data_IF_538674651390
#
_entry.id   IF_538674651390
#
_cell.length_a   1.000
_cell.length_b   1.000
_cell.length_c   1.000
_cell.angle_alpha   90.00
_cell.angle_beta   90.00
_cell.angle_gamma   90.00
#
_symmetry.space_group_name_H-M   'P 1'
#
loop_
_entity.id
_entity.type
_entity.pdbx_description
1 polymer ?
#
# COMPACT_ATOMS: atom_id res chain seq x y z
N UNK A 1 24.70 5.19 -16.75
CA UNK A 1 22.83 4.68 -16.79
C UNK A 1 22.85 5.04 -15.68
N UNK A 2 20.83 5.47 -15.70
CA UNK A 2 20.39 5.46 -14.44
C UNK A 2 20.49 4.77 -13.38
N UNK A 3 20.71 5.16 -11.98
CA UNK A 3 20.92 4.21 -11.12
C UNK A 3 19.61 4.95 -9.88
N UNK A 4 18.26 4.41 -9.99
CA UNK A 4 17.21 4.39 -8.99
C UNK A 4 17.85 4.10 -7.62
N UNK A 5 17.06 5.57 -6.61
CA UNK A 5 17.30 5.75 -5.71
C UNK A 5 17.45 3.85 -4.70
N UNK A 6 16.53 3.31 -4.94
CA UNK A 6 16.13 1.81 -4.18
C UNK A 6 17.44 1.28 -4.88
N UNK A 7 17.98 1.13 -6.12
CA UNK A 7 18.78 0.51 -6.46
C UNK A 7 20.28 0.90 -5.46
N UNK A 8 20.14 2.49 -5.17
CA UNK A 8 21.29 2.66 -4.73
C UNK A 8 21.80 2.08 -2.57
N UNK A 9 20.24 2.02 -2.46
CA UNK A 9 19.82 1.66 -1.21
C UNK A 9 20.35 0.22 -1.26
N UNK A 10 19.99 -0.82 -1.94
CA UNK A 10 19.82 -1.84 -1.96
C UNK A 10 21.85 -2.43 -1.99
N UNK A 11 22.42 -1.53 -3.36
CA UNK A 11 23.69 -1.81 -3.83
C UNK A 11 24.50 -2.07 -2.48
N UNK A 12 24.13 -0.65 -0.93
CA UNK A 12 24.84 -0.63 0.14
C UNK A 12 24.53 -0.95 1.21
N UNK A 13 22.95 -1.74 1.34
CA UNK A 13 22.51 -2.31 2.67
C UNK A 13 22.64 -3.77 2.45
N UNK A 14 22.82 -3.99 1.15
CA UNK A 14 22.27 -5.70 0.45
C UNK A 14 22.88 -6.15 -0.66
N UNK A 15 24.19 -5.90 -0.57
CA UNK A 15 25.41 -6.40 -2.04
C UNK A 15 24.86 -7.46 -2.64
N UNK A 16 24.64 -7.42 -3.96
CA UNK A 16 24.10 -8.42 -4.58
C UNK A 16 23.13 -9.29 -4.59
N UNK A 17 21.84 -8.27 -4.17
CA UNK A 17 20.77 -8.25 -3.97
C UNK A 17 20.07 -6.98 -5.63
N UNK A 18 18.96 -7.54 -5.74
CA UNK A 18 18.57 -7.01 -6.88
C UNK A 18 16.71 -6.94 -6.48
N UNK A 19 16.00 -6.02 -7.27
CA UNK A 19 14.29 -6.00 -6.85
C UNK A 19 14.21 -5.41 -8.65
N UNK A 20 12.89 -5.28 -9.00
CA UNK A 20 12.22 -5.19 -10.24
C UNK A 20 12.19 -6.14 -11.40
N UNK A 21 12.24 -6.35 -12.39
CA UNK A 21 12.38 -7.32 -13.49
C UNK A 21 13.16 -7.94 -13.85
N UNK A 22 13.12 -9.22 -13.91
CA UNK A 22 14.06 -10.47 -14.22
C UNK A 22 13.56 -11.77 -13.02
N UNK A 23 15.00 -13.01 -13.60
CA UNK A 23 14.82 -13.98 -12.65
C UNK A 23 16.11 -14.04 -12.47
N UNK A 24 16.43 -14.80 -11.46
CA UNK A 24 17.79 -15.27 -10.88
C UNK A 24 18.31 -15.31 -9.51
N UNK A 25 19.18 -15.87 -9.33
CA UNK A 25 19.16 -16.08 -7.79
C UNK A 25 20.00 -15.06 -7.06
N UNK A 26 20.59 -13.59 -7.68
CA UNK A 26 20.26 -12.52 -7.75
C UNK A 26 18.77 -11.82 -6.67
N UNK A 27 17.54 -11.90 -7.35
CA UNK A 27 16.42 -11.31 -7.96
C UNK A 27 15.89 -11.49 -6.62
N UNK A 28 15.35 -10.81 -5.28
CA UNK A 28 14.87 -10.48 -4.59
C UNK A 28 15.89 -10.63 -3.37
N UNK A 29 14.80 -10.98 -2.05
CA UNK A 29 15.87 -10.55 -0.75
C UNK A 29 16.23 -12.14 0.05
N UNK A 30 17.66 -12.12 0.50
CA UNK A 30 17.65 -12.93 1.82
C UNK A 30 17.69 -12.54 2.52
N UNK A 31 16.73 -11.46 3.09
CA UNK A 31 16.38 -10.71 4.11
C UNK A 31 15.78 -11.74 5.01
N UNK A 32 14.62 -12.43 3.90
CA UNK A 32 13.62 -13.29 4.50
C UNK A 32 14.46 -14.79 5.04
N UNK A 33 15.57 -15.14 4.84
CA UNK A 33 16.14 -15.94 5.13
C UNK A 33 16.85 -16.86 4.19
N UNK A 34 17.07 -18.10 4.40
CA UNK A 34 17.80 -19.04 3.09
C UNK A 34 16.54 -19.75 2.26
N UNK A 35 15.72 -19.43 2.70
CA UNK A 35 14.53 -20.47 2.00
C UNK A 35 14.12 -19.82 0.64
N UNK A 36 14.77 -18.27 0.20
CA UNK A 36 14.20 -17.72 -0.81
C UNK A 36 15.95 -17.58 -1.48
N UNK A 37 16.22 -18.87 -2.05
CA UNK A 37 17.53 -18.25 -3.01
C UNK A 37 17.55 -17.45 -4.35
N UNK A 38 16.48 -16.77 -4.40
CA UNK A 38 16.77 -15.97 -5.74
C UNK A 38 15.02 -15.77 -5.75
N UNK A 39 14.56 -15.54 -7.32
CA UNK A 39 13.14 -15.35 -7.84
C UNK A 39 13.68 -16.05 -9.51
N UNK A 40 12.87 -17.08 -9.48
CA UNK A 40 12.76 -18.14 -10.98
C UNK A 40 11.79 -18.44 -11.45
N UNK A 41 11.25 -18.71 -12.63
CA UNK A 41 10.22 -18.67 -13.11
C UNK A 41 9.18 -19.18 -12.91
N UNK A 42 9.42 -20.53 -12.24
CA UNK A 42 8.66 -21.65 -11.37
C UNK A 42 8.28 -21.30 -10.28
N UNK A 43 8.41 -19.90 -9.77
CA UNK A 43 7.98 -19.60 -8.56
C UNK A 43 6.98 -18.21 -8.63
N UNK A 44 7.00 -17.94 -10.33
CA UNK A 44 6.14 -17.14 -10.45
C UNK A 44 4.45 -17.69 -10.36
N UNK A 45 3.87 -18.41 -11.02
CA UNK A 45 3.01 -19.07 -10.60
C UNK A 45 2.35 -18.86 -9.22
N UNK A 46 3.60 -19.14 -7.97
CA UNK A 46 2.93 -19.31 -6.77
C UNK A 46 3.29 -17.59 -6.32
N UNK A 47 4.12 -16.98 -6.54
CA UNK A 47 4.30 -15.56 -5.98
C UNK A 47 2.97 -14.76 -6.67
N UNK A 48 2.45 -15.23 -8.05
CA UNK A 48 1.00 -14.13 -8.46
C UNK A 48 -0.16 -14.91 -8.06
N UNK A 49 -0.29 -16.33 -7.69
CA UNK A 49 -1.59 -16.76 -7.01
C UNK A 49 -1.43 -16.21 -5.73
N UNK A 50 -0.60 -15.89 -4.72
CA UNK A 50 0.00 -15.20 -3.72
C UNK A 50 -0.67 -13.42 -3.69
N UNK A 51 -0.08 -12.97 -4.41
CA UNK A 51 -0.45 -11.85 -4.49
C UNK A 51 -1.97 -11.45 -4.76
N UNK A 52 -2.54 -12.34 -6.11
CA UNK A 52 -3.89 -12.15 -6.30
C UNK A 52 -4.89 -12.43 -5.37
N UNK A 53 -4.30 -13.90 -4.45
CA UNK A 53 -5.16 -14.12 -2.95
C UNK A 53 -5.17 -13.05 -2.10
N UNK A 54 -4.27 -11.95 -1.71
CA UNK A 54 -4.23 -11.03 -1.02
C UNK A 54 -4.89 -9.56 -2.11
N UNK A 55 -5.11 -9.78 -2.94
CA UNK A 55 -5.74 -8.35 -3.61
C UNK A 55 -7.48 -8.76 -3.47
N UNK A 56 -7.47 -10.52 -3.66
CA UNK A 56 -8.45 -10.74 -3.58
C UNK A 56 -9.00 -10.63 -1.98
N UNK A 57 -8.59 -10.80 -0.95
CA UNK A 57 -8.78 -10.59 0.49
C UNK A 57 -8.87 -9.06 0.47
N UNK A 58 -8.34 -8.32 0.37
CA UNK A 58 -8.19 -6.71 0.30
C UNK A 58 -9.36 -5.98 -0.22
N UNK A 59 -10.08 -6.61 -1.47
CA UNK A 59 -10.96 -6.54 -2.23
C UNK A 59 -12.55 -7.52 -1.50
N UNK A 60 -11.98 -7.96 -0.78
CA UNK A 60 -13.48 -8.83 -0.25
C UNK A 60 -13.78 -10.23 -1.11
N UNK A 61 -13.51 -10.42 -2.05
CA UNK A 61 -13.60 -11.14 -2.84
C UNK A 61 -14.63 -10.55 -4.41
N UNK A 62 -15.07 -9.27 -4.54
CA UNK A 62 -15.42 -7.79 -5.21
C UNK A 62 -14.92 -8.42 -6.56
N UNK A 63 -13.49 -8.52 -6.84
CA UNK A 63 -12.98 -9.46 -8.16
C UNK A 63 -13.58 -10.83 -8.95
N UNK A 64 -14.60 -11.45 -7.98
CA UNK A 64 -14.53 -12.57 -8.42
C UNK A 64 -16.15 -12.20 -9.12
N UNK A 65 -16.96 -11.20 -8.51
CA UNK A 65 -18.01 -10.84 -9.16
C UNK A 65 -17.73 -10.04 -10.47
N UNK A 66 -16.96 -9.33 -10.54
CA UNK A 66 -16.05 -8.56 -11.87
C UNK A 66 -15.55 -9.50 -12.95
N UNK A 67 -14.81 -10.58 -12.79
CA UNK A 67 -14.37 -11.59 -13.21
C UNK A 67 -15.83 -12.30 -13.96
N UNK A 68 -16.59 -12.87 -13.21
CA UNK A 68 -17.92 -13.08 -13.41
C UNK A 68 -18.21 -11.72 -14.69
N UNK A 69 -19.03 -10.91 -14.55
CA UNK A 69 -19.26 -9.81 -15.12
C UNK A 69 -18.28 -9.38 -16.59
N UNK A 70 -16.97 -9.56 -16.53
CA UNK A 70 -16.32 -9.71 -17.62
C UNK A 70 -16.13 -11.26 -18.56
N UNK A 71 -16.28 -12.15 -17.47
CA UNK A 71 -16.52 -13.35 -18.45
C UNK A 71 -18.32 -13.13 -19.30
N UNK A 72 -18.83 -12.54 -18.70
CA UNK A 72 -20.09 -12.33 -19.26
C UNK A 72 -20.09 -11.14 -20.69
N UNK A 73 -19.23 -10.23 -19.77
CA UNK A 73 -19.33 -9.56 -21.07
C UNK A 73 -18.42 -10.03 -22.39
N UNK A 74 -17.43 -10.73 -22.28
CA UNK A 74 -16.59 -11.30 -23.18
C UNK A 74 -17.60 -12.80 -24.23
N UNK A 75 -18.60 -13.19 -23.10
CA UNK A 75 -19.21 -14.32 -23.55
C UNK A 75 -19.79 -14.79 -25.10
N UNK A 76 -20.04 -12.66 -25.44
CA UNK A 76 -21.40 -12.71 -26.74
C UNK A 76 -19.88 -12.87 -28.00
N UNK A 77 -20.61 -13.17 -29.11
CA UNK A 77 -19.71 -13.35 -30.40
C UNK A 77 -18.87 -12.22 -30.83
N UNK A 78 -19.50 -10.39 -30.93
CA UNK A 78 -18.65 -9.78 -31.54
C UNK A 78 -16.88 -9.27 -31.33
N UNK A 79 -16.33 -9.41 -32.38
CA UNK A 79 -14.96 -8.77 -31.67
C UNK A 79 -15.36 -7.43 -31.84
N UNK A 80 -14.80 -6.99 -30.40
CA UNK A 80 -14.44 -5.59 -30.16
C UNK A 80 -13.18 -4.82 -30.05
N UNK A 81 -12.78 -3.96 -30.16
CA UNK A 81 -11.54 -3.43 -30.27
C UNK A 81 -11.13 -3.84 -28.73
N UNK A 82 -12.28 -2.94 -27.97
CA UNK A 82 -12.25 -3.00 -26.53
C UNK A 82 -11.63 -4.36 -25.49
N UNK A 83 -12.20 -5.71 -26.02
CA UNK A 83 -12.11 -6.79 -25.88
C UNK A 83 -10.80 -7.00 -25.90
N UNK A 84 -10.04 -6.76 -27.43
CA UNK A 84 -8.35 -6.97 -27.52
C UNK A 84 -7.54 -6.31 -26.33
N UNK A 85 -8.13 -4.84 -26.59
CA UNK A 85 -7.93 -4.00 -24.97
C UNK A 85 -7.88 -4.67 -23.80
N UNK A 86 -8.91 -4.74 -23.69
CA UNK A 86 -8.69 -5.44 -22.10
C UNK A 86 -7.94 -6.73 -21.63
N UNK A 87 -8.29 -7.92 -22.68
CA UNK A 87 -7.44 -8.67 -22.71
C UNK A 87 -6.06 -8.43 -22.88
N UNK A 88 -5.43 -7.95 -23.79
CA UNK A 88 -4.07 -7.06 -23.44
C UNK A 88 -3.66 -6.29 -22.81
N UNK A 89 -4.69 -5.42 -21.79
CA UNK A 89 -4.06 -4.64 -20.59
C UNK A 89 -4.05 -5.89 -19.47
N UNK A 90 -4.61 -6.74 -19.47
CA UNK A 90 -4.68 -8.34 -18.26
C UNK A 90 -3.40 -9.03 -18.13
N UNK A 91 -3.52 -8.97 -20.15
CA UNK A 91 -2.09 -9.97 -19.97
C UNK A 91 -1.05 -9.43 -19.42
N UNK A 92 -0.35 -7.85 -20.23
CA UNK A 92 0.76 -7.31 -19.96
C UNK A 92 0.60 -7.11 -18.26
N UNK A 93 -0.53 -6.80 -17.41
CA UNK A 93 -0.54 -6.75 -16.22
C UNK A 93 -0.01 -8.69 -15.35
N UNK A 94 -0.41 -9.21 -16.27
CA UNK A 94 0.02 -10.46 -15.62
C UNK A 94 1.47 -10.87 -15.67
N UNK A 95 1.67 -10.73 -16.92
CA UNK A 95 3.45 -10.35 -17.50
C UNK A 95 4.47 -9.70 -16.41
N UNK A 96 3.62 -8.28 -16.34
CA UNK A 96 4.37 -7.52 -15.42
C UNK A 96 4.60 -8.23 -13.92
N UNK A 97 3.18 -8.69 -13.30
CA UNK A 97 4.02 -9.66 -12.02
C UNK A 97 4.57 -10.36 -11.75
N UNK A 98 4.21 -11.47 -13.75
CA UNK A 98 5.45 -12.48 -13.19
C UNK A 98 6.66 -12.05 -13.33
N UNK A 99 6.70 -11.32 -14.11
CA UNK A 99 8.56 -11.15 -13.97
C UNK A 99 8.80 -10.21 -12.93
N UNK A 100 8.15 -9.30 -12.22
CA UNK A 100 8.10 -8.21 -11.36
C UNK A 100 8.34 -9.30 -9.81
N UNK A 101 9.73 -9.01 -9.33
CA UNK A 101 9.75 -9.55 -7.99
C UNK A 101 9.77 -8.21 -7.22
N UNK A 102 8.97 -8.19 -5.97
CA UNK A 102 8.95 -7.17 -5.16
C UNK A 102 8.80 -7.89 -3.60
N UNK A 103 9.59 -8.02 -2.41
CA UNK A 103 10.04 -8.82 -1.47
C UNK A 103 8.61 -8.49 -0.24
N UNK A 104 7.62 -7.46 -0.42
CA UNK A 104 6.66 -7.34 -0.03
C UNK A 104 5.69 -7.84 -0.90
N UNK A 105 4.80 -8.73 -0.43
CA UNK A 105 3.21 -9.54 -0.71
C UNK A 105 2.65 -8.24 0.05
N UNK A 106 2.63 -7.48 0.70
CA UNK A 106 2.13 -6.00 0.97
C UNK A 106 2.08 -4.86 -0.04
N UNK A 107 3.02 -4.93 -1.02
CA UNK A 107 3.21 -4.23 -1.79
C UNK A 107 3.10 -4.71 -3.36
N UNK A 108 3.18 -5.96 -3.79
CA UNK A 108 3.30 -6.43 -4.77
C UNK A 108 1.89 -6.17 -5.87
N UNK A 109 0.71 -6.23 -4.81
CA UNK A 109 -0.69 -5.53 -5.31
C UNK A 109 -1.11 -4.75 -5.47
N UNK A 110 0.05 -3.42 -5.55
CA UNK A 110 -0.66 -2.35 -5.77
C UNK A 110 -0.82 -1.72 -7.26
N UNK A 111 0.19 -2.26 -8.27
CA UNK A 111 0.29 -2.56 -9.51
C UNK A 111 -1.40 -2.55 -10.28
N UNK A 112 -1.48 -3.97 -9.06
CA UNK A 112 -3.77 -4.34 -9.77
C UNK A 112 -4.03 -3.28 -9.53
N UNK A 113 -3.88 -1.86 -8.13
CA UNK A 113 -5.10 -1.64 -7.93
C UNK A 113 -4.62 -0.11 -8.72
N UNK A 114 -3.37 0.13 -9.20
CA UNK A 114 -3.70 1.39 -10.20
C UNK A 114 -4.21 1.23 -11.66
N UNK A 115 -4.56 -0.41 -12.10
CA UNK A 115 -4.95 -0.97 -13.00
C UNK A 115 -6.74 -0.75 -12.87
N UNK A 116 -7.00 -0.69 -11.09
CA UNK A 116 -8.48 -0.89 -11.07
C UNK A 116 -9.57 -0.14 -11.47
N UNK A 117 -9.25 1.20 -11.46
CA UNK A 117 -9.76 2.70 -12.05
C UNK A 117 -10.32 2.51 -13.16
N UNK A 118 -9.54 1.39 -14.16
CA UNK A 118 -9.81 1.59 -15.49
C UNK A 118 -10.57 0.59 -15.72
N UNK A 119 -10.08 -0.40 -15.25
CA UNK A 119 -11.08 -1.89 -15.20
C UNK A 119 -12.46 -1.96 -14.77
N UNK A 120 -12.49 -1.05 -13.49
CA UNK A 120 -14.07 -0.53 -13.34
C UNK A 120 -14.85 0.22 -14.23
N UNK A 121 -14.17 1.55 -14.74
CA UNK A 121 -14.95 2.02 -15.36
C UNK A 121 -15.53 1.63 -17.17
N UNK A 122 -14.78 0.65 -17.39
CA UNK A 122 -14.79 0.09 -18.65
C UNK A 122 -16.09 -1.16 -18.29
N UNK A 123 -16.02 -1.66 -16.81
CA UNK A 123 -17.09 -2.25 -16.47
C UNK A 123 -18.53 -1.36 -16.63
N UNK A 124 -18.43 -0.63 -15.72
CA UNK A 124 -19.79 0.43 -15.62
C UNK A 124 -19.99 0.66 -16.96
N UNK A 125 -19.27 1.20 -17.91
CA UNK A 125 -19.60 1.60 -19.38
C UNK A 125 -20.30 0.61 -19.98
N UNK A 126 -20.10 -0.57 -19.63
CA UNK A 126 -20.44 -1.58 -20.75
C UNK A 126 -21.75 -2.26 -19.87
N UNK A 127 -21.94 -1.89 -18.49
CA UNK A 127 -23.25 -2.39 -17.92
C UNK A 127 -24.12 -0.95 -18.20
N UNK A 128 -23.86 0.38 -18.42
CA UNK A 128 -24.64 1.40 -18.32
C UNK A 128 -25.03 1.04 -20.09
N UNK A 129 -24.71 0.93 -20.75
CA UNK A 129 -25.09 0.17 -22.11
C UNK A 129 -26.07 -0.61 -22.13
N UNK A 130 -25.47 -1.43 -21.57
CA UNK A 130 -26.45 -3.19 -21.62
C UNK A 130 -27.75 -2.95 -20.90
N UNK A 131 -27.81 -1.96 -19.79
CA UNK A 131 -28.52 -1.50 -18.83
C UNK A 131 -29.88 -0.44 -19.83
N UNK A 132 -29.39 0.65 -20.59
CA UNK A 132 -30.30 1.34 -21.73
C UNK A 132 -30.76 0.69 -22.75
N UNK A 133 -30.15 -0.18 -23.11
CA UNK A 133 -30.38 -1.07 -24.18
C UNK A 133 -32.15 -1.89 -23.94
N UNK A 134 -32.28 -2.08 -22.52
CA UNK A 134 -33.51 -2.49 -22.02
C UNK A 134 -33.77 -4.11 -22.59
N UNK A 135 -32.70 -5.32 -22.93
CA UNK A 135 -33.18 -6.13 -23.22
C UNK A 135 -33.04 -7.03 -22.05
N UNK A 136 -33.50 -8.25 -22.60
CA UNK A 136 -34.14 -9.43 -21.70
C UNK A 136 -33.08 -9.73 -20.67
N UNK A 137 -31.57 -9.27 -20.36
CA UNK A 137 -30.70 -9.37 -19.84
C UNK A 137 -30.20 -8.20 -18.74
N UNK A 138 -31.32 -7.19 -18.99
CA UNK A 138 -31.04 -5.97 -17.92
C UNK A 138 -31.29 -6.56 -16.70
N UNK A 139 -32.57 -6.88 -16.54
CA UNK A 139 -32.90 -7.52 -14.89
C UNK A 139 -31.84 -8.24 -14.45
N UNK A 140 -30.92 -9.12 -14.70
CA UNK A 140 -29.87 -10.04 -14.09
C UNK A 140 -28.68 -8.72 -13.99
N UNK A 141 -28.51 -8.55 -14.85
CA UNK A 141 -27.55 -7.23 -14.86
C UNK A 141 -27.39 -6.61 -13.39
N UNK A 142 -28.66 -5.89 -13.46
CA UNK A 142 -29.00 -5.12 -12.54
C UNK A 142 -29.75 -5.42 -10.96
N UNK A 143 -29.65 -6.68 -11.06
CA UNK A 143 -30.00 -7.65 -9.89
C UNK A 143 -28.31 -7.99 -9.26
N UNK A 144 -27.15 -8.63 -10.23
CA UNK A 144 -25.68 -8.57 -10.24
C UNK A 144 -25.03 -6.83 -9.86
N UNK A 145 -25.84 -5.84 -10.00
CA UNK A 145 -25.19 -5.00 -9.22
C UNK A 145 -25.54 -4.69 -8.04
N UNK A 146 -27.01 -4.85 -7.75
CA UNK A 146 -27.30 -4.77 -6.80
C UNK A 146 -26.80 -6.03 -5.86
N UNK A 147 -26.25 -7.08 -5.80
CA UNK A 147 -25.79 -8.02 -4.92
C UNK A 147 -24.12 -7.35 -5.17
N UNK A 148 -23.34 -6.89 -5.85
CA UNK A 148 -22.51 -6.49 -5.72
C UNK A 148 -22.26 -5.20 -4.36
N UNK A 149 -23.25 -4.39 -4.81
CA UNK A 149 -23.35 -3.14 -3.76
C UNK A 149 -23.38 -3.45 -2.15
N UNK A 150 -24.50 -4.73 -2.27
CA UNK A 150 -25.29 -5.14 -1.00
C UNK A 150 -24.02 -5.99 -0.40
N UNK A 151 -23.35 -6.47 -1.53
CA UNK A 151 -21.79 -7.35 -0.81
C UNK A 151 -20.90 -6.38 0.02
N UNK A 152 -20.87 -5.08 -0.91
CA UNK A 152 -19.86 -4.45 -0.38
C UNK A 152 -20.33 -3.71 1.01
N UNK A 153 -22.16 -3.22 0.98
CA UNK A 153 -22.45 -2.76 2.24
C UNK A 153 -22.50 -3.20 3.43
N UNK A 154 -23.09 -4.31 3.17
CA UNK A 154 -23.17 -5.27 3.94
C UNK A 154 -21.92 -6.48 5.00
N UNK A 155 -21.18 -6.79 3.96
CA UNK A 155 -19.56 -7.73 4.16
C UNK A 155 -18.69 -6.89 4.00
N UNK A 156 -18.31 -6.80 2.95
CA UNK A 156 -16.57 -5.78 2.34
C UNK A 156 -16.30 -4.60 3.52
N UNK A 157 -17.38 -3.82 3.26
CA UNK A 157 -17.51 -2.38 4.41
C UNK A 157 -17.19 -2.55 5.60
N UNK A 158 -18.20 -3.21 6.55
CA UNK A 158 -18.38 -3.64 8.05
C UNK A 158 -17.11 -3.83 8.59
N UNK A 159 -16.18 -4.82 7.48
CA UNK A 159 -15.06 -5.88 7.90
C UNK A 159 -13.81 -4.88 7.59
N UNK A 160 -13.73 -4.38 6.41
CA UNK A 160 -12.98 -3.26 6.44
C UNK A 160 -12.80 -1.63 7.20
N UNK A 161 -14.10 -1.51 7.91
CA UNK A 161 -14.41 -0.31 9.28
C UNK A 161 -13.75 -0.96 10.47
N UNK A 162 -14.09 -2.65 10.79
CA UNK A 162 -13.69 -3.33 11.93
C UNK A 162 -11.74 -3.47 11.52
N UNK A 163 -11.20 -3.36 10.58
CA UNK A 163 -9.82 -3.87 10.45
C UNK A 163 -9.17 -2.59 10.11
N UNK A 164 -9.13 -1.23 9.14
CA UNK A 164 -9.11 -0.33 9.13
C UNK A 164 -9.39 0.76 10.15
N UNK A 165 -10.79 0.77 10.68
CA UNK A 165 -10.73 1.70 11.15
C UNK A 165 -10.46 1.96 12.62
N UNK A 166 -9.48 1.58 13.19
CA UNK A 166 -8.60 1.38 14.43
C UNK A 166 -7.02 2.47 13.38
N UNK A 167 -6.35 2.26 14.86
CA UNK A 167 -4.86 2.88 13.76
C UNK A 167 -4.22 1.27 12.88
N UNK A 168 -5.21 1.64 11.57
CA UNK A 168 -4.28 0.41 10.45
C UNK A 168 -2.99 0.55 10.90
N UNK A 169 -1.85 -0.74 10.68
CA UNK A 169 -0.57 -0.57 11.46
C UNK A 169 -0.12 0.45 12.50
N UNK A 170 -0.56 1.05 13.11
CA UNK A 170 -0.49 1.86 14.01
C UNK A 170 -0.65 3.72 13.05
N UNK A 171 -0.98 3.63 12.12
CA UNK A 171 -1.06 4.96 11.26
C UNK A 171 -2.20 5.89 12.08
N UNK A 172 -1.98 7.17 12.68
CA UNK A 172 -2.80 7.60 13.28
C UNK A 172 -2.22 9.13 13.34
N UNK A 173 -3.65 9.97 13.59
CA UNK A 173 -3.30 11.04 14.23
C UNK A 173 -2.86 11.72 15.61
N UNK A 174 -2.55 10.59 15.98
CA UNK A 174 -2.57 10.77 17.35
C UNK A 174 -1.67 11.71 17.98
N UNK A 175 -0.62 11.22 17.69
CA UNK A 175 0.70 12.32 17.55
C UNK A 175 0.47 13.68 17.07
N UNK A 176 -0.23 14.09 15.93
CA UNK A 176 -0.01 15.55 15.66
C UNK A 176 -1.32 15.91 16.76
N UNK A 177 -2.39 15.46 17.42
CA UNK A 177 -3.40 15.82 18.08
C UNK A 177 -2.52 16.01 19.38
N UNK A 178 -1.47 14.87 19.80
CA UNK A 178 -1.25 15.33 21.03
C UNK A 178 -0.29 16.31 21.27
N UNK A 179 1.02 16.81 20.38
CA UNK A 179 1.42 17.81 19.62
C UNK A 179 0.44 18.88 20.23
N UNK A 180 -0.95 19.30 19.26
CA UNK A 180 -1.96 20.17 19.82
C UNK A 180 -2.13 20.54 21.18
N UNK A 181 -2.30 19.33 21.33
CA UNK A 181 -3.21 19.32 23.03
C UNK A 181 -2.43 19.85 23.70
N UNK A 182 -0.51 19.60 23.97
CA UNK A 182 0.29 19.82 24.30
C UNK A 182 0.45 21.26 24.33
N UNK A 183 0.25 22.23 23.51
CA UNK A 183 0.83 23.10 22.46
C UNK A 183 1.84 23.19 22.55
N UNK A 184 2.76 22.40 21.91
CA UNK A 184 4.25 22.60 21.55
C UNK A 184 4.23 23.09 20.35
N UNK A 185 5.15 23.87 20.65
CA UNK A 185 5.86 25.19 19.49
C UNK A 185 7.08 24.89 19.87
N UNK A 186 7.98 25.27 18.39
CA UNK A 186 9.60 25.07 18.34
C UNK A 186 10.40 24.23 18.85
N UNK A 187 9.22 22.90 18.68
CA UNK A 187 9.80 21.70 19.59
C UNK A 187 10.72 20.45 18.32
N UNK A 188 11.48 19.51 19.45
CA UNK A 188 12.10 18.22 18.26
C UNK A 188 11.07 17.26 18.74
N UNK A 189 10.40 16.58 18.50
CA UNK A 189 10.21 14.90 18.93
C UNK A 189 10.67 13.64 18.28
N UNK A 190 11.36 12.99 19.13
CA UNK A 190 11.99 11.93 18.24
C UNK A 190 10.80 10.93 18.78
N UNK A 191 10.38 10.22 17.76
CA UNK A 191 9.15 9.31 17.53
C UNK A 191 10.06 8.10 17.04
N UNK A 192 9.39 6.73 18.58
CA UNK A 192 9.82 5.55 18.64
C UNK A 192 9.59 4.93 17.26
N UNK A 193 10.71 4.09 17.15
CA UNK A 193 10.61 3.14 15.78
C UNK A 193 9.43 1.81 16.08
N UNK A 194 9.13 1.31 17.50
CA UNK A 194 8.02 0.34 17.29
C UNK A 194 6.84 0.42 16.63
N UNK A 195 7.03 -0.29 16.01
CA UNK A 195 5.66 -0.11 14.96
C UNK A 195 5.63 0.64 13.29
N UNK A 196 4.94 2.02 13.40
CA UNK A 196 5.22 2.51 12.31
C UNK A 196 4.71 4.26 12.63
N UNK A 197 5.06 4.46 14.14
CA UNK A 197 4.24 5.56 14.67
C UNK A 197 5.33 6.52 13.80
N UNK A 198 6.66 6.29 13.80
CA UNK A 198 7.40 7.44 12.92
C UNK A 198 7.09 7.44 11.65
N UNK A 199 6.79 6.34 11.00
CA UNK A 199 6.25 6.79 9.79
C UNK A 199 4.98 7.88 8.97
N UNK A 200 4.39 7.82 10.58
CA UNK A 200 3.17 8.76 9.90
C UNK A 200 3.70 9.85 10.50
N UNK A 201 4.71 10.30 11.03
CA UNK A 201 4.89 11.48 11.92
C UNK A 201 6.25 12.51 10.31
N UNK A 202 6.80 11.30 10.07
CA UNK A 202 7.41 11.86 9.14
C UNK A 202 7.20 12.72 7.72
N UNK A 203 5.75 12.63 7.43
CA UNK A 203 4.83 13.21 6.87
C UNK A 203 3.99 15.08 7.24
N UNK A 204 4.32 14.88 8.45
CA UNK A 204 4.12 16.09 9.23
C UNK A 204 5.49 17.01 9.00
N UNK A 205 6.14 16.59 8.44
CA UNK A 205 7.59 17.22 8.54
C UNK A 205 7.23 18.50 6.86
N UNK A 206 7.41 19.41 6.94
CA UNK A 206 7.67 20.38 5.88
C UNK A 206 9.13 20.69 5.12
N UNK A 207 9.39 21.11 4.37
CA UNK A 207 10.60 21.66 3.78
C UNK A 207 11.37 22.61 3.39
N UNK A 208 11.28 23.28 3.55
CA UNK A 208 12.91 22.79 4.46
C UNK A 208 12.87 22.91 5.59
N UNK A 209 13.61 22.24 6.43
CA UNK A 209 13.14 21.78 8.10
C UNK A 209 12.58 22.60 8.64
N UNK A 210 13.63 24.01 8.87
CA UNK A 210 13.60 25.07 9.82
C UNK A 210 12.47 25.49 10.03
N UNK A 211 11.51 25.82 9.19
CA UNK A 211 10.21 25.89 8.88
C UNK A 211 9.04 25.15 9.79
N UNK A 212 9.24 24.29 10.12
CA UNK A 212 8.57 23.54 11.19
C UNK A 212 8.26 24.34 12.25
N UNK A 213 6.98 24.26 12.73
CA UNK A 213 7.20 24.11 14.12
C UNK A 213 7.89 23.62 15.06
N UNK A 214 7.10 22.34 14.65
CA UNK A 214 6.99 21.34 15.41
C UNK A 214 8.04 20.04 14.85
N UNK A 215 9.38 19.78 14.59
CA UNK A 215 10.12 18.99 13.73
C UNK A 215 10.06 17.37 14.39
N UNK A 216 9.13 16.18 13.78
CA UNK A 216 9.35 15.09 13.88
C UNK A 216 10.99 14.35 13.66
N UNK A 217 11.22 13.85 14.29
CA UNK A 217 12.56 12.95 14.13
C UNK A 217 12.61 11.26 14.14
N UNK A 218 12.90 10.32 13.42
CA UNK A 218 13.11 8.92 14.14
C UNK A 218 13.69 8.92 15.05
N UNK A 219 13.40 8.30 16.11
CA UNK A 219 14.16 7.72 17.75
C UNK A 219 15.46 6.93 17.20
N UNK A 220 16.61 7.23 17.62
CA UNK A 220 17.59 6.53 16.70
C UNK A 220 18.49 6.50 18.10
N UNK A 221 18.19 6.95 19.14
CA UNK A 221 19.13 6.77 20.47
C UNK A 221 20.05 7.66 20.51
N UNK A 222 21.47 7.11 20.25
CA UNK A 222 22.58 8.05 20.87
C UNK A 222 23.03 8.86 19.78
N UNK A 223 22.52 8.68 18.07
CA UNK A 223 22.58 8.70 17.05
C UNK A 223 21.72 10.18 16.51
N UNK A 224 20.73 10.33 17.76
CA UNK A 224 19.27 11.94 18.37
C UNK A 224 20.31 12.88 18.50
N UNK A 225 21.28 12.86 18.97
CA UNK A 225 22.47 14.29 19.35
C UNK A 225 22.70 14.91 17.92
N UNK A 226 22.99 14.18 17.11
CA UNK A 226 23.26 14.45 15.29
C UNK A 226 22.69 15.96 15.26
N UNK A 227 20.95 15.49 15.31
CA UNK A 227 19.52 16.24 14.98
C UNK A 227 19.67 17.56 16.05
N UNK A 228 19.65 17.04 17.50
CA UNK A 228 19.55 18.22 18.65
C UNK A 228 20.75 19.19 18.48
N UNK A 229 22.10 18.62 17.73
CA UNK A 229 23.16 19.56 17.46
C UNK A 229 23.16 21.11 16.52
N UNK A 230 21.93 20.25 15.72
CA UNK A 230 21.69 20.73 14.09
C UNK A 230 20.42 21.49 14.58
N UNK A 231 19.61 21.57 15.40
CA UNK A 231 18.57 22.46 16.29
C UNK A 231 18.44 23.16 17.60
N UNK A 232 19.58 23.38 17.76
CA UNK A 232 20.10 23.50 19.46
C UNK A 232 19.38 24.72 20.07
N UNK A 233 18.23 25.30 19.53
CA UNK A 233 17.17 26.12 20.35
C UNK A 233 15.84 25.56 20.38
N UNK A 234 15.39 24.31 20.18
CA UNK A 234 14.07 23.57 20.04
C UNK A 234 14.11 22.20 21.90
N UNK A 235 13.32 22.54 22.26
CA UNK A 235 12.90 21.41 22.92
C UNK A 235 13.07 20.37 22.86
N UNK A 236 13.38 19.20 23.45
CA UNK A 236 13.84 17.76 22.93
C UNK A 236 12.26 16.86 23.86
N UNK A 237 11.64 16.40 22.87
CA UNK A 237 10.61 15.49 23.33
C UNK A 237 10.84 14.25 22.53
N UNK A 238 10.18 13.04 23.20
CA UNK A 238 10.50 11.74 23.05
C UNK A 238 8.94 11.45 22.91
N UNK A 239 8.35 10.80 21.66
CA UNK A 239 6.77 10.43 21.39
C UNK A 239 7.16 8.42 21.18
N UNK A 240 5.93 8.20 21.54
CA UNK A 240 5.34 6.79 21.56
C UNK A 240 4.31 6.28 20.73
N UNK A 241 3.75 5.99 19.56
CA UNK A 241 2.34 5.42 19.19
C UNK A 241 1.57 3.75 19.89
N UNK A 242 1.56 3.78 20.72
CA UNK A 242 1.34 2.40 21.18
C UNK A 242 -0.06 1.93 20.34
N UNK A 243 -0.01 0.76 20.42
CA UNK A 243 -0.61 -0.38 19.75
C UNK A 243 -2.41 0.03 19.33
N UNK A 244 -3.45 0.64 20.62
CA UNK A 244 -4.12 1.01 20.76
C UNK A 244 -4.55 2.41 20.23
N UNK A 245 -3.66 2.67 19.37
CA UNK A 245 -3.93 4.58 18.42
C UNK A 245 -3.17 5.63 19.16
N UNK A 246 -3.23 5.39 20.59
CA UNK A 246 -2.81 6.71 21.45
C UNK A 246 -1.06 6.89 21.76
N UNK A 247 -1.06 8.14 21.04
CA UNK A 247 0.19 7.97 21.45
C UNK A 247 0.31 9.27 23.11
N UNK A 248 1.85 8.73 23.28
CA UNK A 248 2.61 9.43 24.58
C UNK A 248 3.63 10.13 24.66
N UNK A 249 3.44 11.32 24.96
CA UNK A 249 5.01 11.98 24.75
C UNK A 249 5.45 12.11 26.46
N UNK A 250 6.72 12.18 26.50
CA UNK A 250 7.90 11.64 27.70
C UNK A 250 8.82 13.42 27.31
N UNK A 251 8.97 14.10 28.24
CA UNK A 251 10.58 14.96 28.49
C UNK A 251 11.18 14.03 28.35
N UNK A 252 12.31 14.57 27.62
CA UNK A 252 13.68 13.59 28.07
C UNK A 252 13.97 14.02 29.84
N UNK A 253 14.26 12.70 30.79
CA UNK A 253 14.98 12.66 31.70
C UNK A 253 16.18 13.91 31.42
N UNK A 254 16.41 14.82 32.50
CA UNK A 254 17.79 15.25 32.03
C UNK A 254 18.77 14.50 32.49
N UNK A 255 19.46 14.63 31.47
CA UNK A 255 21.21 13.60 31.40
C UNK A 255 21.67 13.06 32.58
N UNK A 256 21.25 12.00 33.34
CA UNK A 256 21.63 11.97 34.37
C UNK A 256 23.70 11.51 33.80
#
# INVERSE_FOLDING_TARGET
>A
PLVLPQELHFAKEFPGQRFGFGFGPDMGTKIHGPRFPGYFPSDAPRVTSLRLAHFLADVWGAPLVLAAALAWAFWRPRADAWRAAFAAATAIVVAVYVAHFYHGIAYGARHYAIALPAIVGAIALRAAHALEARGPNAHALRAAIAALVAHVLLAAAPATVVAYGGAYRQASGALRELVREQHLTHALVFVAEEGWGWKSAFPLNDYPLERNDVLFARDLGARNAELEAAFPDRPVFHAAVRRDGRAVLRERPPAE
#
